data_IF_687003553603
#
_entry.id   IF_687003553603
#
_cell.length_a   1.000
_cell.length_b   1.000
_cell.length_c   1.000
_cell.angle_alpha   90.00
_cell.angle_beta   90.00
_cell.angle_gamma   90.00
#
_symmetry.space_group_name_H-M   'P 1'
#
loop_
_entity.id
_entity.type
_entity.pdbx_description
1 polymer ?
#
# COMPACT_ATOMS: atom_id res chain seq x y z
N UNK A 1 34.18 -20.77 8.29
CA UNK A 1 32.92 -20.51 8.86
C UNK A 1 32.64 -19.80 8.75
N UNK A 2 30.97 -19.52 8.33
CA UNK A 2 30.57 -18.14 7.50
C UNK A 2 30.14 -17.77 8.89
N UNK A 3 30.08 -16.22 9.30
CA UNK A 3 29.47 -15.56 10.50
C UNK A 3 28.12 -15.94 10.23
N UNK A 4 27.42 -15.77 10.76
CA UNK A 4 25.66 -15.61 10.43
C UNK A 4 25.08 -14.82 11.98
N UNK A 5 24.48 -14.11 11.23
CA UNK A 5 23.46 -13.02 12.15
C UNK A 5 22.19 -13.51 12.13
N UNK A 6 21.70 -14.26 13.88
CA UNK A 6 20.26 -14.80 13.99
C UNK A 6 19.41 -13.37 13.90
N UNK A 7 18.65 -13.56 12.93
CA UNK A 7 17.26 -13.20 13.76
C UNK A 7 16.04 -13.23 14.59
N UNK A 8 15.23 -12.88 14.97
CA UNK A 8 14.08 -13.79 15.53
C UNK A 8 13.36 -14.42 14.26
N UNK A 9 12.38 -15.36 15.25
CA UNK A 9 11.87 -16.44 14.50
C UNK A 9 12.85 -17.35 13.87
N UNK A 10 14.34 -17.53 14.24
CA UNK A 10 14.64 -18.53 13.52
C UNK A 10 15.57 -18.33 12.22
N UNK A 11 15.16 -17.23 11.61
CA UNK A 11 15.96 -16.76 10.32
C UNK A 11 17.68 -16.62 10.79
N UNK A 12 18.29 -17.09 9.52
CA UNK A 12 19.61 -16.64 10.12
C UNK A 12 20.28 -15.76 8.45
N UNK A 13 21.01 -14.63 8.93
CA UNK A 13 21.63 -13.93 7.46
C UNK A 13 22.88 -14.30 7.33
N UNK A 14 23.62 -14.23 6.52
CA UNK A 14 25.23 -14.26 5.95
C UNK A 14 25.35 -12.83 6.80
N UNK A 15 26.80 -12.42 7.07
CA UNK A 15 26.92 -11.47 7.27
C UNK A 15 27.39 -10.33 6.22
N UNK A 16 28.04 -11.11 5.21
CA UNK A 16 28.32 -10.49 3.68
C UNK A 16 27.22 -11.08 2.73
N UNK A 17 26.99 -10.43 2.41
CA UNK A 17 26.15 -10.78 0.56
C UNK A 17 26.96 -11.72 -0.25
N UNK A 18 26.44 -13.25 -0.74
CA UNK A 18 27.02 -14.05 -1.76
C UNK A 18 26.44 -13.51 -3.12
N UNK A 19 26.89 -13.91 -3.92
CA UNK A 19 26.42 -13.91 -5.36
C UNK A 19 25.40 -14.93 -5.54
N UNK A 20 23.90 -14.52 -5.76
CA UNK A 20 23.02 -15.90 -5.56
C UNK A 20 23.07 -16.77 -6.63
N UNK A 21 23.37 -17.41 -6.38
CA UNK A 21 23.09 -18.60 -7.22
C UNK A 21 21.86 -19.00 -7.83
N UNK A 22 20.91 -18.31 -8.30
CA UNK A 22 19.51 -18.43 -8.74
C UNK A 22 19.38 -19.35 -10.18
N UNK A 23 18.74 -20.81 -9.82
CA UNK A 23 18.18 -21.20 -11.02
C UNK A 23 17.12 -20.06 -11.69
N UNK A 24 17.45 -20.81 -13.24
CA UNK A 24 16.36 -19.74 -13.95
C UNK A 24 14.61 -20.37 -13.73
N UNK A 25 14.02 -19.45 -13.76
CA UNK A 25 12.69 -18.98 -14.21
C UNK A 25 11.89 -19.70 -12.77
N UNK A 26 11.19 -18.98 -12.33
CA UNK A 26 10.28 -17.73 -12.87
C UNK A 26 9.79 -17.37 -11.67
N UNK A 27 9.50 -15.73 -11.92
CA UNK A 27 8.65 -15.08 -11.01
C UNK A 27 9.03 -14.39 -9.50
N UNK A 28 10.25 -14.48 -9.34
CA UNK A 28 11.08 -13.91 -8.03
C UNK A 28 10.63 -12.45 -7.96
N UNK A 29 10.27 -11.90 -9.07
CA UNK A 29 10.49 -10.22 -9.47
C UNK A 29 9.17 -9.53 -8.82
N UNK A 30 8.05 -10.18 -8.18
CA UNK A 30 6.97 -9.91 -8.30
C UNK A 30 6.13 -10.07 -8.62
N UNK A 31 4.41 -9.49 -8.54
CA UNK A 31 3.23 -9.68 -9.97
C UNK A 31 3.43 -8.59 -10.90
N UNK A 32 4.39 -7.77 -10.87
CA UNK A 32 4.05 -6.37 -12.26
C UNK A 32 5.38 -6.41 -12.59
N UNK A 33 6.03 -6.07 -14.33
CA UNK A 33 7.09 -5.62 -14.45
C UNK A 33 8.05 -4.46 -13.78
N UNK A 34 6.64 -3.67 -13.11
CA UNK A 34 7.66 -2.56 -13.06
C UNK A 34 7.27 -2.09 -11.59
N UNK A 35 8.17 -1.91 -10.55
CA UNK A 35 8.07 -1.28 -9.54
C UNK A 35 7.19 -0.25 -8.42
N UNK A 36 6.54 0.22 -9.73
CA UNK A 36 5.74 1.38 -9.22
C UNK A 36 4.37 1.27 -8.40
N UNK A 37 4.75 1.71 -6.76
CA UNK A 37 3.68 2.13 -5.97
C UNK A 37 2.92 2.46 -6.36
N UNK A 38 1.35 2.18 -6.75
CA UNK A 38 0.28 3.70 -6.58
C UNK A 38 0.13 4.13 -5.32
N UNK A 39 0.54 5.32 -5.14
CA UNK A 39 0.34 6.00 -4.02
C UNK A 39 -1.01 5.66 -3.28
N UNK A 40 -0.78 4.99 -2.55
CA UNK A 40 -2.63 4.92 -1.73
C UNK A 40 -2.39 6.21 -0.15
N UNK A 41 -3.39 6.67 -0.44
CA UNK A 41 -3.38 7.15 1.09
C UNK A 41 -4.61 6.44 2.01
N UNK A 42 -4.45 6.32 3.10
CA UNK A 42 -5.06 5.36 4.17
C UNK A 42 -5.59 6.92 4.55
N UNK A 43 -7.17 6.69 4.99
CA UNK A 43 -7.76 7.81 5.21
C UNK A 43 -8.95 7.06 6.33
N UNK A 44 -8.57 7.42 7.68
CA UNK A 44 -10.32 7.00 8.66
C UNK A 44 -11.10 7.75 8.23
N UNK A 45 -12.42 7.28 8.38
CA UNK A 45 -13.82 7.74 8.16
C UNK A 45 -14.39 7.83 9.21
N UNK A 46 -13.65 7.81 10.17
CA UNK A 46 -14.91 7.98 11.64
C UNK A 46 -15.38 9.45 11.70
N UNK A 47 -14.84 10.55 10.94
CA UNK A 47 -15.09 12.10 10.71
C UNK A 47 -15.55 12.27 9.20
N UNK A 48 -16.57 11.95 8.73
CA UNK A 48 -16.88 11.81 7.44
C UNK A 48 -16.72 12.91 6.35
N UNK A 49 -16.55 14.09 7.29
CA UNK A 49 -16.59 15.65 6.25
C UNK A 49 -15.13 15.74 6.48
N UNK A 50 -14.50 15.66 7.46
CA UNK A 50 -12.71 15.88 7.57
C UNK A 50 -12.15 14.80 7.09
N UNK A 51 -12.63 13.34 7.00
CA UNK A 51 -12.01 12.66 5.78
C UNK A 51 -12.00 12.81 4.38
N UNK A 52 -13.27 13.38 4.01
CA UNK A 52 -13.84 13.43 2.49
C UNK A 52 -12.51 14.69 2.32
N UNK A 53 -12.44 15.99 2.95
CA UNK A 53 -11.57 17.11 2.44
C UNK A 53 -9.95 16.40 2.58
N UNK A 54 -9.49 15.72 3.25
CA UNK A 54 -8.13 15.10 3.18
C UNK A 54 -8.17 14.08 1.92
N UNK A 55 -9.18 13.07 2.26
CA UNK A 55 -8.96 12.32 0.81
C UNK A 55 -8.72 13.11 -0.64
N UNK A 56 -9.36 14.63 -0.73
CA UNK A 56 -9.91 15.19 -1.94
C UNK A 56 -7.74 16.08 -1.74
N UNK A 57 -7.85 16.34 -0.76
CA UNK A 57 -6.43 17.33 -0.69
C UNK A 57 -5.37 15.96 -1.33
N UNK A 58 -5.14 14.77 -0.74
CA UNK A 58 -4.20 13.65 -1.08
C UNK A 58 -4.36 13.69 -2.64
N UNK A 59 -5.78 13.21 -3.20
CA UNK A 59 -5.52 12.95 -4.74
C UNK A 59 -4.97 14.48 -5.16
N UNK A 60 -5.40 15.59 -4.71
CA UNK A 60 -4.01 16.83 -5.70
C UNK A 60 -3.08 17.37 -5.59
N UNK A 61 -2.62 16.20 -4.30
CA UNK A 61 -1.09 16.39 -4.13
C UNK A 61 -0.41 14.81 -4.23
N UNK A 62 -1.09 14.13 -5.20
CA UNK A 62 -0.29 12.81 -6.17
C UNK A 62 -0.88 11.99 -5.75
N UNK A 63 -1.42 11.30 -4.65
CA UNK A 63 -2.49 10.09 -4.32
C UNK A 63 -3.25 9.68 -5.49
N UNK A 64 -2.55 8.69 -5.95
CA UNK A 64 -3.47 7.72 -7.09
C UNK A 64 -4.58 6.62 -6.76
N UNK A 65 -4.56 6.42 -5.25
CA UNK A 65 -5.68 5.82 -5.02
C UNK A 65 -5.51 5.93 -3.46
N UNK A 66 -7.34 5.58 -3.08
CA UNK A 66 -7.61 5.66 -1.94
C UNK A 66 -7.89 4.45 -0.68
N UNK A 67 -7.87 4.29 0.49
CA UNK A 67 -8.21 3.42 1.23
C UNK A 67 -9.20 3.83 2.08
N UNK A 68 -10.24 4.10 2.06
CA UNK A 68 -11.41 4.69 3.51
C UNK A 68 -11.45 3.31 4.40
N UNK A 69 -11.08 3.54 5.94
CA UNK A 69 -11.49 2.77 6.81
C UNK A 69 -12.87 3.25 7.32
N UNK A 70 -14.15 2.11 6.83
CA UNK A 70 -15.58 2.81 7.23
C UNK A 70 -15.76 2.30 8.27
N UNK A 71 -16.42 3.47 9.44
CA UNK A 71 -17.24 2.68 10.84
C UNK A 71 -18.53 2.61 10.43
N UNK A 72 -19.34 3.36 9.73
CA UNK A 72 -20.63 3.09 9.06
C UNK A 72 -21.06 3.50 7.81
N UNK A 73 -22.38 2.15 7.10
CA UNK A 73 -22.45 2.60 5.98
C UNK A 73 -23.24 3.81 5.11
N UNK A 74 -23.43 4.44 6.24
CA UNK A 74 -24.50 6.02 6.23
C UNK A 74 -23.27 6.62 5.74
N UNK A 75 -22.25 6.66 5.78
CA UNK A 75 -21.53 7.92 5.62
C UNK A 75 -20.47 7.74 4.28
N UNK A 76 -21.09 6.59 3.69
CA UNK A 76 -20.33 6.30 2.23
C UNK A 76 -20.40 7.65 1.38
N UNK A 77 -21.82 8.51 1.39
CA UNK A 77 -22.37 9.32 0.20
C UNK A 77 -21.26 10.51 0.43
N UNK A 78 -20.99 10.91 1.88
CA UNK A 78 -19.77 11.90 2.53
C UNK A 78 -18.74 11.70 2.09
N UNK A 79 -18.16 10.19 2.59
CA UNK A 79 -17.02 9.62 2.19
C UNK A 79 -16.53 10.06 1.19
N UNK A 80 -17.42 9.93 -0.01
CA UNK A 80 -16.97 10.00 -1.54
C UNK A 80 -17.26 10.83 -2.14
N UNK A 81 -18.01 11.92 -1.92
CA UNK A 81 -18.43 13.35 -2.55
C UNK A 81 -17.13 13.63 -2.94
N UNK A 82 -17.77 14.45 -4.28
CA UNK A 82 -16.51 14.72 -5.47
C UNK A 82 -15.20 14.13 -6.01
N UNK A 83 -15.06 12.75 -5.14
CA UNK A 83 -14.03 11.97 -5.51
C UNK A 83 -14.62 11.46 -6.83
N UNK A 84 -13.61 10.94 -7.89
CA UNK A 84 -13.66 10.57 -9.28
C UNK A 84 -13.34 9.34 -9.30
N UNK A 85 -14.28 8.22 -9.08
CA UNK A 85 -14.16 7.07 -9.07
C UNK A 85 -13.90 6.50 -10.40
N UNK A 86 -13.97 6.99 -11.28
CA UNK A 86 -13.56 6.60 -12.30
C UNK A 86 -12.18 7.10 -13.31
N UNK A 87 -11.32 7.82 -12.17
CA UNK A 87 -9.89 7.87 -12.18
C UNK A 87 -9.24 7.49 -10.53
N UNK A 88 -9.30 7.66 -9.77
CA UNK A 88 -8.91 7.21 -8.61
C UNK A 88 -9.88 5.85 -7.90
N UNK A 89 -9.12 4.66 -8.13
CA UNK A 89 -9.31 3.57 -7.07
C UNK A 89 -9.74 3.72 -6.08
N UNK A 90 -10.42 3.27 -5.34
CA UNK A 90 -11.07 3.70 -3.97
C UNK A 90 -10.83 2.03 -3.11
N UNK A 91 -10.29 1.76 -2.25
CA UNK A 91 -11.15 0.79 -1.55
C UNK A 91 -11.63 1.19 0.37
N UNK A 92 -12.11 0.31 0.57
CA UNK A 92 -13.13 0.18 1.31
C UNK A 92 -13.04 -0.81 2.63
N UNK A 93 -12.24 -0.45 3.37
CA UNK A 93 -12.21 -1.29 4.89
C UNK A 93 -12.89 -1.59 6.02
#
# INVERSE_FOLDING_TARGET
MSDLVHLPEGFALPVAGQPADYPQLPWTTGPRPFAHRHALEVVDGTQPKEANARALNALMQGASSLLFWIHRAEDLPLLLQDVRLDIAPVHLV
#
